data_IF_638086502680
#
_entry.id   IF_638086502680
#
_cell.length_a   1.000
_cell.length_b   1.000
_cell.length_c   1.000
_cell.angle_alpha   90.00
_cell.angle_beta   90.00
_cell.angle_gamma   90.00
#
_symmetry.space_group_name_H-M   'P 1'
#
loop_
_entity.id
_entity.type
_entity.pdbx_description
1 polymer ?
#
# COMPACT_ATOMS: atom_id res chain seq x y z
N UNK A 1 4.17 21.81 4.45
CA UNK A 1 4.79 21.78 6.01
C UNK A 1 6.07 20.83 5.86
N UNK A 2 7.58 21.16 6.39
CA UNK A 2 8.28 20.12 6.73
C UNK A 2 8.24 18.88 7.81
N UNK A 3 8.39 17.73 8.12
CA UNK A 3 8.04 16.57 9.02
C UNK A 3 8.75 17.42 10.11
N UNK A 4 10.03 17.29 10.14
CA UNK A 4 11.03 17.58 10.83
C UNK A 4 10.48 18.73 11.90
N UNK A 5 10.22 19.51 11.41
CA UNK A 5 9.69 21.06 12.20
C UNK A 5 8.51 20.85 12.94
N UNK A 6 7.53 20.24 12.22
CA UNK A 6 6.21 19.50 13.07
C UNK A 6 6.66 18.55 13.86
N UNK A 7 7.47 17.24 13.64
CA UNK A 7 6.94 16.14 14.76
C UNK A 7 7.04 16.99 16.11
N UNK A 8 7.51 18.00 16.97
CA UNK A 8 7.96 17.85 17.66
C UNK A 8 6.75 18.68 18.78
N UNK A 9 5.88 19.47 17.50
CA UNK A 9 4.58 19.93 18.46
C UNK A 9 3.41 19.09 18.13
N UNK A 10 3.21 17.80 17.66
CA UNK A 10 2.21 16.50 17.58
C UNK A 10 2.30 15.98 18.93
N UNK A 11 1.27 16.11 19.58
CA UNK A 11 0.62 15.00 20.86
C UNK A 11 0.06 14.08 20.66
N UNK A 12 0.03 13.17 21.50
CA UNK A 12 -1.45 11.89 21.62
C UNK A 12 -2.37 12.73 21.38
N UNK A 13 -3.54 12.21 20.83
CA UNK A 13 -4.82 12.34 21.19
C UNK A 13 -5.18 13.53 19.61
N UNK A 14 -4.40 14.19 19.18
CA UNK A 14 -4.15 15.39 17.94
C UNK A 14 -4.74 14.22 16.83
N UNK A 15 -5.79 15.24 16.37
CA UNK A 15 -6.55 14.84 14.79
C UNK A 15 -5.84 15.63 13.64
N UNK A 16 -5.37 14.32 12.91
CA UNK A 16 -4.51 14.39 11.78
C UNK A 16 -5.62 13.85 10.65
N UNK A 17 -5.54 15.69 9.65
CA UNK A 17 -6.16 15.23 8.33
C UNK A 17 -5.55 14.96 7.21
N UNK A 18 -5.54 14.20 6.27
CA UNK A 18 -5.13 13.86 5.19
C UNK A 18 -5.93 14.26 4.15
N UNK A 19 -5.10 14.71 3.05
CA UNK A 19 -5.24 15.27 1.72
C UNK A 19 -4.60 14.96 0.82
N UNK A 20 -5.00 15.08 -0.49
CA UNK A 20 -4.33 14.58 -1.63
C UNK A 20 -5.14 14.08 -2.77
N UNK A 21 -4.50 13.34 -3.94
CA UNK A 21 -5.35 12.87 -4.85
C UNK A 21 -4.95 13.34 -6.31
N UNK A 22 -4.56 12.55 -7.23
CA UNK A 22 -4.15 12.54 -8.58
C UNK A 22 -5.62 12.30 -9.11
N UNK A 23 -5.95 12.87 -10.20
CA UNK A 23 -7.06 12.49 -11.10
C UNK A 23 -6.83 11.31 -12.32
N UNK A 24 -5.08 11.12 -12.46
CA UNK A 24 -4.53 10.06 -13.20
C UNK A 24 -4.31 8.86 -12.54
N UNK A 25 -4.89 8.26 -11.59
CA UNK A 25 -4.66 6.94 -10.99
C UNK A 25 -6.27 6.66 -10.22
N UNK A 26 -6.69 5.35 -10.12
CA UNK A 26 -7.34 5.24 -9.65
C UNK A 26 -8.11 5.50 -7.71
N UNK A 27 -6.78 5.35 -7.40
CA UNK A 27 -7.01 5.76 -5.62
C UNK A 27 -6.96 7.33 -5.82
N UNK A 28 -6.32 8.36 -6.30
CA UNK A 28 -6.56 9.34 -6.34
C UNK A 28 -7.68 9.86 -6.82
N UNK A 29 -8.42 9.43 -7.90
CA UNK A 29 -9.96 9.63 -8.76
C UNK A 29 -10.88 9.27 -7.13
N UNK A 30 -10.51 8.25 -6.50
CA UNK A 30 -11.23 7.82 -4.96
C UNK A 30 -11.26 8.89 -4.29
N UNK A 31 -10.26 9.07 -4.11
CA UNK A 31 -9.78 10.70 -2.73
C UNK A 31 -10.59 11.66 -2.97
N UNK A 32 -10.61 12.59 -4.20
CA UNK A 32 -11.52 13.01 -4.91
C UNK A 32 -12.65 13.17 -4.66
N UNK A 33 -13.33 12.09 -5.47
CA UNK A 33 -14.33 11.65 -4.76
C UNK A 33 -14.90 11.88 -3.56
N UNK A 34 -14.43 11.56 -2.82
CA UNK A 34 -14.69 11.71 -1.17
C UNK A 34 -14.59 13.19 -0.70
N UNK A 35 -13.49 13.87 -1.36
CA UNK A 35 -13.52 15.66 -1.17
C UNK A 35 -14.59 16.15 -1.64
N UNK A 36 -15.08 15.98 -3.07
CA UNK A 36 -16.39 16.49 -3.23
C UNK A 36 -17.60 16.43 -2.98
N UNK A 37 -17.67 14.98 -2.48
CA UNK A 37 -19.21 14.41 -1.74
C UNK A 37 -19.55 15.34 -0.46
N UNK A 38 -18.02 15.14 0.39
CA UNK A 38 -18.09 15.61 1.66
C UNK A 38 -17.94 17.13 1.86
N UNK A 39 -18.04 17.94 0.76
CA UNK A 39 -17.61 19.48 0.49
C UNK A 39 -16.36 19.70 1.47
N UNK A 40 -15.56 18.92 1.70
CA UNK A 40 -13.87 18.97 2.39
C UNK A 40 -12.97 18.89 1.58
N UNK A 41 -11.81 19.59 2.06
CA UNK A 41 -9.97 19.50 1.80
C UNK A 41 -9.53 18.34 1.97
N UNK A 42 -10.27 17.59 3.34
CA UNK A 42 -9.71 16.36 3.27
C UNK A 42 -10.50 15.17 3.29
N UNK A 43 -9.96 14.05 2.86
CA UNK A 43 -10.72 12.42 2.99
C UNK A 43 -10.77 11.75 3.77
N UNK A 44 -9.80 12.07 4.82
CA UNK A 44 -8.76 10.89 5.38
C UNK A 44 -8.64 11.04 6.61
N UNK A 45 -8.78 10.57 8.09
CA UNK A 45 -8.21 11.51 9.19
C UNK A 45 -7.93 9.86 10.39
N UNK A 46 -7.18 10.33 11.29
CA UNK A 46 -6.58 9.87 12.18
C UNK A 46 -6.02 10.23 13.24
N UNK A 47 -5.54 9.25 14.45
CA UNK A 47 -5.77 9.96 15.80
C UNK A 47 -4.22 9.87 15.94
N UNK A 48 -3.05 11.30 16.22
CA UNK A 48 -1.66 10.85 17.19
C UNK A 48 -1.58 9.80 17.93
N UNK A 49 -0.62 9.36 18.19
CA UNK A 49 0.13 8.03 19.42
C UNK A 49 1.43 8.48 19.48
N UNK A 50 1.47 9.01 20.19
CA UNK A 50 3.25 9.73 20.49
C UNK A 50 3.40 8.50 21.93
N UNK A 51 5.05 7.74 21.31
CA UNK A 51 5.13 6.68 22.49
C UNK A 51 7.13 6.35 21.93
N UNK A 52 7.64 7.04 23.07
CA UNK A 52 9.22 6.78 22.85
C UNK A 52 9.61 7.35 21.84
N UNK A 53 9.20 8.94 22.05
CA UNK A 53 10.05 9.61 20.77
C UNK A 53 9.13 9.62 19.55
N UNK A 54 8.35 8.92 19.32
CA UNK A 54 8.07 8.23 17.55
C UNK A 54 6.62 9.06 17.40
N UNK A 55 6.02 9.03 16.33
CA UNK A 55 4.33 9.52 16.22
C UNK A 55 4.18 8.14 15.63
N UNK A 56 2.63 7.87 15.90
CA UNK A 56 1.93 6.73 14.91
C UNK A 56 0.68 7.42 14.69
N UNK A 57 0.15 6.82 13.72
CA UNK A 57 -1.07 7.18 13.24
C UNK A 57 -2.25 6.14 13.20
N UNK A 58 -3.27 6.44 14.34
CA UNK A 58 -4.64 5.41 14.73
C UNK A 58 -5.41 5.55 13.62
N UNK A 59 -5.59 4.91 12.88
CA UNK A 59 -6.81 5.06 11.70
C UNK A 59 -7.48 3.71 10.59
N UNK A 60 -9.04 3.76 10.64
CA UNK A 60 -9.10 3.20 10.28
C UNK A 60 -9.43 3.09 8.53
N UNK A 61 -8.45 2.13 8.04
CA UNK A 61 -8.53 2.20 7.00
C UNK A 61 -9.38 1.24 5.84
N UNK A 62 -9.75 0.80 4.90
CA UNK A 62 -11.18 0.49 4.47
C UNK A 62 -9.94 -0.78 3.85
N UNK A 63 -10.42 -1.83 4.18
CA UNK A 63 -9.21 -3.40 3.76
C UNK A 63 -9.67 -3.52 2.62
N UNK A 64 -10.63 -3.08 1.07
CA UNK A 64 -10.31 -3.10 -0.37
C UNK A 64 -9.28 -2.19 -0.45
N UNK A 65 -8.58 -0.87 0.12
CA UNK A 65 -7.46 -0.18 -0.33
C UNK A 65 -6.41 -0.70 0.01
N UNK A 66 -6.18 -1.90 1.16
CA UNK A 66 -5.39 -2.76 1.75
C UNK A 66 -4.90 -3.86 0.57
N UNK A 67 -6.10 -4.26 0.30
CA UNK A 67 -6.37 -5.75 -0.38
C UNK A 67 -5.68 -4.95 -2.49
N UNK A 68 -5.97 -3.82 -2.60
CA UNK A 68 -5.48 -3.14 -3.84
C UNK A 68 -4.40 -2.90 -4.09
N UNK A 69 -3.79 -2.40 -2.58
CA UNK A 69 -2.32 -2.38 -2.51
C UNK A 69 -1.31 -3.53 -2.93
N UNK A 70 -1.96 -4.44 -1.62
CA UNK A 70 -1.34 -5.66 -1.98
C UNK A 70 -1.02 -6.72 -3.45
N UNK A 71 -2.05 -6.47 -4.20
CA UNK A 71 -2.21 -6.83 -5.61
C UNK A 71 -1.34 -5.97 -6.64
N UNK A 72 -1.18 -4.68 -6.13
CA UNK A 72 -0.34 -3.84 -7.04
C UNK A 72 0.81 -4.14 -7.04
N UNK A 73 1.53 -4.38 -5.74
CA UNK A 73 3.12 -5.17 -5.14
C UNK A 73 3.09 -6.48 -5.75
N UNK A 74 1.93 -7.16 -5.92
CA UNK A 74 1.81 -8.54 -6.72
C UNK A 74 2.49 -8.44 -8.14
N UNK A 75 1.00 -7.38 -8.52
CA UNK A 75 1.78 -7.20 -9.85
C UNK A 75 3.38 -6.70 -10.46
N UNK A 76 3.81 -5.58 -9.94
CA UNK A 76 4.75 -4.98 -9.80
C UNK A 76 6.31 -6.13 -9.57
N UNK A 77 5.64 -7.41 -8.58
CA UNK A 77 6.64 -8.17 -8.69
C UNK A 77 6.73 -9.05 -10.08
N UNK A 78 5.33 -9.78 -10.57
CA UNK A 78 5.34 -10.21 -11.79
C UNK A 78 5.77 -9.58 -12.85
N UNK A 79 5.67 -8.00 -13.01
CA UNK A 79 6.03 -7.28 -14.07
C UNK A 79 7.63 -7.41 -14.06
N UNK A 80 8.60 -6.98 -12.92
CA UNK A 80 9.69 -7.57 -12.67
C UNK A 80 10.57 -8.52 -12.99
N UNK A 81 9.74 -9.82 -12.89
CA UNK A 81 10.05 -10.61 -13.43
C UNK A 81 9.50 -11.77 -14.99
N UNK A 82 9.17 -11.17 -15.74
CA UNK A 82 8.75 -11.09 -16.92
C UNK A 82 9.94 -11.71 -17.96
N UNK A 83 10.71 -10.73 -17.99
CA UNK A 83 11.75 -11.45 -18.64
C UNK A 83 12.19 -12.45 -18.35
N UNK A 84 12.05 -13.41 -17.56
CA UNK A 84 12.32 -15.00 -17.20
C UNK A 84 11.43 -15.72 -17.98
N UNK A 85 10.44 -15.41 -18.12
CA UNK A 85 9.26 -16.46 -18.90
C UNK A 85 10.17 -16.38 -20.77
N UNK A 86 10.65 -15.37 -21.17
CA UNK A 86 10.98 -15.23 -22.37
C UNK A 86 11.78 -16.52 -22.94
N UNK A 87 11.38 -17.45 -24.33
CA UNK A 87 12.15 -18.62 -24.42
C UNK A 87 13.73 -18.06 -24.50
N UNK A 88 14.04 -17.60 -24.68
CA UNK A 88 15.33 -17.05 -25.00
C UNK A 88 15.83 -16.33 -23.22
N UNK A 89 15.36 -16.57 -22.70
CA UNK A 89 16.11 -16.08 -21.23
C UNK A 89 17.13 -17.57 -20.69
N UNK A 90 17.91 -17.17 -19.99
CA UNK A 90 18.83 -18.13 -19.46
C UNK A 90 18.57 -18.61 -17.96
N UNK A 91 17.15 -17.80 -17.80
CA UNK A 91 16.81 -17.90 -16.24
C UNK A 91 16.36 -19.56 -15.72
N UNK A 92 16.48 -20.35 -14.47
CA UNK A 92 16.06 -21.27 -14.47
C UNK A 92 14.74 -21.36 -14.18
N UNK A 93 13.60 -21.43 -15.72
CA UNK A 93 12.50 -21.49 -16.07
C UNK A 93 11.52 -22.29 -14.94
N UNK A 94 12.35 -23.20 -14.46
CA UNK A 94 11.40 -24.39 -13.42
C UNK A 94 11.13 -23.54 -12.20
N UNK A 95 12.18 -23.11 -11.73
CA UNK A 95 12.13 -22.21 -10.17
C UNK A 95 11.58 -20.79 -10.21
N UNK A 96 11.62 -20.47 -11.32
CA UNK A 96 10.72 -18.92 -11.86
C UNK A 96 9.52 -19.25 -11.76
N UNK A 97 9.14 -20.26 -12.57
CA UNK A 97 7.16 -20.34 -12.93
C UNK A 97 6.79 -20.92 -11.35
N UNK A 98 7.96 -21.34 -10.57
CA UNK A 98 7.34 -21.60 -8.89
C UNK A 98 7.10 -20.42 -8.17
N UNK A 99 8.23 -19.68 -8.66
CA UNK A 99 7.63 -18.03 -8.07
C UNK A 99 7.02 -17.47 -8.27
N UNK A 100 6.71 -17.01 -9.49
CA UNK A 100 5.56 -16.16 -10.28
C UNK A 100 4.19 -17.06 -9.90
N UNK A 101 4.06 -18.50 -9.83
CA UNK A 101 3.24 -18.67 -9.13
C UNK A 101 2.81 -18.73 -7.53
N UNK A 102 3.52 -19.00 -6.88
CA UNK A 102 3.27 -18.31 -5.66
C UNK A 102 3.15 -17.23 -5.12
N UNK A 103 3.72 -15.95 -5.92
CA UNK A 103 2.96 -14.97 -5.88
C UNK A 103 1.28 -14.17 -6.67
N UNK A 104 0.78 -15.42 -7.69
CA UNK A 104 -0.28 -15.39 -7.81
C UNK A 104 -1.14 -15.60 -6.69
N UNK A 105 -0.90 -16.85 -6.25
CA UNK A 105 -1.24 -17.58 -5.23
C UNK A 105 -1.41 -16.84 -4.12
N UNK A 106 -0.75 -15.59 -3.82
CA UNK A 106 -0.69 -14.38 -2.18
C UNK A 106 -2.28 -13.72 -1.92
N UNK A 107 -3.54 -13.22 -3.09
CA UNK A 107 -4.43 -13.23 -2.58
C UNK A 107 -5.54 -14.76 -2.05
N UNK A 108 -4.91 -15.54 -1.85
CA UNK A 108 -5.71 -16.79 -1.53
C UNK A 108 -4.99 -17.00 -0.16
N UNK A 109 -4.16 -16.54 0.49
CA UNK A 109 -3.33 -16.52 1.50
C UNK A 109 -4.37 -16.69 3.25
N UNK A 110 -4.46 -16.99 4.10
CA UNK A 110 -5.13 -16.68 5.22
C UNK A 110 -4.47 -15.72 5.37
N UNK A 111 -5.48 -15.11 6.09
CA UNK A 111 -5.47 -13.53 6.46
C UNK A 111 -5.17 -12.46 5.30
N UNK A 112 -4.79 -12.53 3.97
CA UNK A 112 -4.97 -11.37 2.89
C UNK A 112 -6.62 -10.68 3.29
N UNK A 113 -5.74 -9.49 3.60
CA UNK A 113 -4.91 -8.15 2.99
C UNK A 113 -3.69 -7.77 3.86
N UNK A 114 -4.39 -8.18 5.28
CA UNK A 114 -4.05 -7.76 6.73
C UNK A 114 -1.95 -8.39 7.04
N UNK A 115 -1.94 -9.62 6.56
CA UNK A 115 -1.14 -10.57 6.91
C UNK A 115 -0.76 -11.32 5.64
N UNK A 116 0.20 -10.82 5.21
CA UNK A 116 0.79 -11.77 3.87
C UNK A 116 2.01 -11.96 3.53
N UNK A 117 2.63 -13.16 3.27
CA UNK A 117 3.88 -13.91 3.12
C UNK A 117 4.22 -13.76 2.20
N UNK A 118 5.53 -13.11 1.34
CA UNK A 118 5.51 -12.99 0.56
C UNK A 118 6.97 -13.78 0.04
N UNK A 119 6.67 -15.22 -1.24
CA UNK A 119 7.79 -15.76 -1.79
C UNK A 119 9.23 -14.89 -1.76
N UNK A 120 10.21 -15.75 -1.37
CA UNK A 120 11.63 -15.35 -1.86
C UNK A 120 11.66 -15.14 -2.89
N UNK A 121 12.72 -14.18 -3.67
CA UNK A 121 12.88 -13.85 -5.22
C UNK A 121 14.19 -15.27 -5.39
N UNK A 122 14.18 -15.80 -6.17
CA UNK A 122 15.01 -16.93 -6.84
C UNK A 122 16.46 -16.07 -7.71
#
# INVERSE_FOLDING_TARGET
MIYNAARPSVRSGDLIAQSGGSWLDWHGIKINLVRMFTRSTYSHVGVAWVVGGRVFMLEAVKPAQQAAAVRANRNARLAATDWTQIADSTADKPAWAAYRQALRDVPAQVGFPQSVEWPRER
#
